data_IF_138358121726
#
_entry.id   IF_138358121726
#
_cell.length_a   1.000
_cell.length_b   1.000
_cell.length_c   1.000
_cell.angle_alpha   90.00
_cell.angle_beta   90.00
_cell.angle_gamma   90.00
#
_symmetry.space_group_name_H-M   'P 1'
#
loop_
_entity.id
_entity.type
_entity.pdbx_description
1 polymer ?
#
# COMPACT_ATOMS: atom_id res chain seq x y z
N UNK A 1 -10.68 14.94 -0.68
CA UNK A 1 -10.50 13.27 -0.88
C UNK A 1 -9.86 12.73 -1.51
N UNK A 2 -9.06 12.76 -2.56
CA UNK A 2 -7.98 11.91 -3.17
C UNK A 2 -6.81 11.79 -2.73
N UNK A 3 -5.87 13.07 -2.11
CA UNK A 3 -5.30 13.14 -1.40
C UNK A 3 -5.05 12.52 -0.38
N UNK A 4 -6.17 12.40 0.52
CA UNK A 4 -6.30 12.01 1.87
C UNK A 4 -6.89 10.05 1.66
N UNK A 5 -7.29 9.92 0.58
CA UNK A 5 -7.74 8.25 0.45
C UNK A 5 -6.50 7.62 -0.17
N UNK A 6 -5.39 8.59 -1.12
CA UNK A 6 -4.20 8.08 -1.87
C UNK A 6 -2.77 7.90 -0.57
N UNK A 7 -3.30 8.45 0.20
CA UNK A 7 -2.06 8.36 1.34
C UNK A 7 -2.61 7.43 2.37
N UNK A 8 -3.87 7.54 2.95
CA UNK A 8 -4.04 6.23 3.55
C UNK A 8 -4.06 4.75 2.90
N UNK A 9 -4.35 5.00 1.89
CA UNK A 9 -3.66 3.58 0.68
C UNK A 9 -2.73 3.54 0.89
N UNK A 10 -2.09 4.05 0.68
CA UNK A 10 -0.25 3.88 0.89
C UNK A 10 0.21 3.13 2.20
N UNK A 11 -0.51 4.44 3.27
CA UNK A 11 -0.23 3.56 5.15
C UNK A 11 -0.52 2.48 5.33
N UNK A 12 -1.92 1.96 5.12
CA UNK A 12 -2.43 1.15 5.82
C UNK A 12 -2.82 -0.01 4.76
N UNK A 13 -2.71 -0.04 3.27
CA UNK A 13 -2.91 -1.06 2.60
C UNK A 13 -4.57 -1.45 2.51
N UNK A 14 -5.51 -0.33 3.08
CA UNK A 14 -6.65 -0.59 3.50
C UNK A 14 -7.86 0.38 2.23
N UNK A 15 -8.06 -0.52 1.36
CA UNK A 15 -9.24 -0.33 0.87
C UNK A 15 -10.44 -0.89 1.54
N UNK A 16 -10.91 0.27 2.17
CA UNK A 16 -12.04 0.45 3.04
C UNK A 16 -12.87 0.64 1.56
N UNK A 17 -13.94 -0.19 1.28
CA UNK A 17 -14.89 0.26 -0.11
C UNK A 17 -15.80 0.98 0.51
N UNK A 18 -16.12 1.74 -0.90
CA UNK A 18 -17.24 2.70 -0.89
C UNK A 18 -16.82 3.37 -2.38
N UNK A 19 -16.04 4.10 -2.27
CA UNK A 19 -15.77 5.25 -3.48
C UNK A 19 -15.41 5.08 -4.96
N UNK A 20 -15.02 3.48 -5.28
CA UNK A 20 -14.88 3.50 -6.91
C UNK A 20 -15.68 2.82 -7.18
N UNK A 21 -16.72 3.81 -8.02
CA UNK A 21 -17.53 3.18 -9.08
C UNK A 21 -17.20 2.61 -10.55
N UNK A 22 -15.88 3.26 -10.81
CA UNK A 22 -14.85 2.38 -12.10
C UNK A 22 -13.94 1.85 -12.30
N UNK A 23 -13.87 0.38 -13.14
CA UNK A 23 -13.25 -0.63 -13.30
C UNK A 23 -11.96 0.24 -13.33
N UNK A 24 -11.77 1.20 -13.92
CA UNK A 24 -9.93 1.48 -14.27
C UNK A 24 -9.28 2.04 -13.04
N UNK A 25 -10.43 2.71 -12.51
CA UNK A 25 -9.57 3.21 -11.06
C UNK A 25 -9.16 2.04 -10.00
N UNK A 26 -10.27 0.99 -9.85
CA UNK A 26 -10.01 -0.44 -9.31
C UNK A 26 -8.62 -0.86 -9.54
N UNK A 27 -8.17 -1.04 -11.02
CA UNK A 27 -6.75 -1.41 -11.51
C UNK A 27 -5.73 -0.23 -11.07
N UNK A 28 -6.06 0.74 -10.58
CA UNK A 28 -4.97 1.82 -10.49
C UNK A 28 -4.50 1.34 -9.07
N UNK A 29 -5.64 1.74 -8.16
CA UNK A 29 -5.89 1.42 -6.67
C UNK A 29 -4.77 0.35 -5.79
N UNK A 30 -5.14 -1.07 -6.89
CA UNK A 30 -4.53 -2.47 -6.91
C UNK A 30 -3.41 -2.18 -6.82
N UNK A 31 -2.99 -1.37 -8.47
CA UNK A 31 -0.58 -1.52 -8.34
C UNK A 31 -0.62 -0.64 -7.31
N UNK A 32 -1.17 0.49 -6.60
CA UNK A 32 -0.61 1.29 -5.45
C UNK A 32 -0.84 0.87 -4.71
N UNK A 33 -1.69 0.17 -4.15
CA UNK A 33 -1.95 -0.89 -2.78
C UNK A 33 -0.75 -2.09 -2.70
N UNK A 34 -0.28 -2.85 -4.10
CA UNK A 34 0.32 -3.79 -3.81
C UNK A 34 1.75 -3.09 -4.05
N UNK A 35 2.35 -2.09 -4.71
CA UNK A 35 3.51 -1.44 -4.28
C UNK A 35 3.68 -1.38 -3.33
N UNK A 36 2.79 -0.53 -2.76
CA UNK A 36 3.17 0.32 -1.20
C UNK A 36 2.97 -1.39 -0.48
N UNK A 37 2.71 -2.54 -0.92
CA UNK A 37 2.70 -3.52 0.02
C UNK A 37 3.89 -4.26 0.20
N UNK A 38 4.70 -3.89 -1.46
CA UNK A 38 5.97 -4.19 -1.58
C UNK A 38 7.23 -4.00 -0.73
N UNK A 39 6.95 -2.74 -0.73
CA UNK A 39 8.02 -1.22 0.04
C UNK A 39 7.68 -1.74 1.34
N UNK A 40 6.24 -1.58 2.10
CA UNK A 40 6.46 -2.07 3.29
C UNK A 40 7.21 -3.24 3.97
N UNK A 41 6.79 -4.61 3.04
CA UNK A 41 7.48 -5.70 3.23
C UNK A 41 8.56 -5.73 3.26
N UNK A 42 9.25 -4.85 2.47
CA UNK A 42 10.09 -5.16 1.66
C UNK A 42 11.49 -4.43 3.00
N UNK A 43 10.81 -3.22 3.78
CA UNK A 43 11.37 -2.52 4.76
C UNK A 43 11.40 -3.36 6.12
N UNK A 44 10.42 -4.34 6.62
CA UNK A 44 10.66 -5.01 7.38
C UNK A 44 11.30 -6.35 7.15
N UNK A 45 11.47 -7.04 5.93
CA UNK A 45 12.27 -7.73 5.61
C UNK A 45 13.95 -7.47 6.04
N UNK A 46 14.37 -6.22 5.17
CA UNK A 46 15.43 -5.49 5.85
C UNK A 46 15.89 -5.04 6.85
N UNK A 47 14.59 -4.95 7.98
CA UNK A 47 14.54 -4.88 9.45
C UNK A 47 15.43 -5.92 10.13
N UNK A 48 14.25 -6.81 9.73
CA UNK A 48 14.72 -7.72 10.45
C UNK A 48 15.88 -8.50 9.50
N UNK A 49 16.37 -8.39 8.72
CA UNK A 49 17.42 -9.11 8.05
C UNK A 49 19.30 -7.89 9.16
N UNK A 50 18.80 -7.07 9.52
CA UNK A 50 19.94 -6.06 9.81
C UNK A 50 19.87 -6.72 11.38
N UNK A 51 19.00 -6.99 12.11
CA UNK A 51 18.64 -7.03 13.38
C UNK A 51 19.31 -8.31 13.65
N UNK A 52 18.52 -9.65 13.11
CA UNK A 52 19.32 -10.94 12.83
C UNK A 52 21.10 -11.26 12.67
N UNK A 53 21.46 -10.25 11.53
CA UNK A 53 23.05 -10.05 11.03
C UNK A 53 23.36 -9.58 12.77
N UNK A 54 23.02 -8.41 14.12
CA UNK A 54 23.59 -7.76 15.05
C UNK A 54 23.90 -8.84 15.77
#
# INVERSE_FOLDING_TARGET
>A
DFAYFSFTLGMTFQVSDVAISSRKIRRIVLLHSLLSFGFNATIVAMSVNIIAGL
#
